data_IF_535994811064
#
_entry.id   IF_535994811064
#
_cell.length_a   1.000
_cell.length_b   1.000
_cell.length_c   1.000
_cell.angle_alpha   90.00
_cell.angle_beta   90.00
_cell.angle_gamma   90.00
#
_symmetry.space_group_name_H-M   'P 1'
#
loop_
_entity.id
_entity.type
_entity.pdbx_description
1 polymer ?
#
# COMPACT_ATOMS: atom_id res chain seq x y z
N UNK A 1 -30.64 6.17 12.09
CA UNK A 1 -29.43 6.07 10.76
C UNK A 1 -28.53 6.37 11.56
N UNK A 2 -27.27 5.57 11.54
CA UNK A 2 -25.90 5.79 12.10
C UNK A 2 -25.26 7.53 11.42
N UNK A 3 -25.15 8.06 12.11
CA UNK A 3 -24.52 9.48 11.59
C UNK A 3 -22.86 9.38 10.22
N UNK A 4 -23.18 9.49 9.33
CA UNK A 4 -21.63 9.35 8.48
C UNK A 4 -20.41 9.98 8.99
N UNK A 5 -20.64 10.91 9.89
CA UNK A 5 -19.58 11.81 10.96
C UNK A 5 -18.81 10.98 11.85
N UNK A 6 -19.39 10.20 12.99
CA UNK A 6 -19.53 9.31 13.70
C UNK A 6 -18.53 8.24 13.60
N UNK A 7 -18.12 7.68 11.98
CA UNK A 7 -17.18 6.59 11.44
C UNK A 7 -16.40 7.34 11.02
N UNK A 8 -15.66 8.04 10.59
CA UNK A 8 -14.66 8.55 10.48
C UNK A 8 -13.30 8.76 11.60
N UNK A 9 -14.13 9.33 13.00
CA UNK A 9 -13.01 9.16 14.22
C UNK A 9 -12.51 7.90 14.81
N UNK A 10 -13.09 6.54 14.56
CA UNK A 10 -13.10 5.65 14.90
C UNK A 10 -12.19 4.77 14.37
N UNK A 11 -11.84 5.35 12.70
CA UNK A 11 -10.96 4.62 11.95
C UNK A 11 -9.50 5.54 12.09
N UNK A 12 -9.57 6.99 13.02
CA UNK A 12 -8.51 7.81 13.29
C UNK A 12 -8.06 7.10 14.65
N UNK A 13 -8.94 6.95 15.80
CA UNK A 13 -8.42 6.54 17.17
C UNK A 13 -8.02 5.18 17.77
N UNK A 14 -8.49 4.04 16.80
CA UNK A 14 -8.26 2.89 16.94
C UNK A 14 -6.93 2.38 16.39
N UNK A 15 -5.75 2.00 17.21
CA UNK A 15 -4.66 1.74 17.03
C UNK A 15 -4.38 0.59 15.58
N UNK A 16 -3.92 1.00 14.82
CA UNK A 16 -3.97 -0.20 13.28
C UNK A 16 -3.07 -1.32 14.12
N UNK A 17 -3.81 -1.91 13.83
CA UNK A 17 -3.58 -3.76 14.66
C UNK A 17 -2.77 -4.19 13.15
N UNK A 18 -1.88 -5.02 13.57
CA UNK A 18 -0.91 -5.38 12.40
C UNK A 18 -1.74 -5.92 11.48
N UNK A 19 -1.97 -7.07 12.09
CA UNK A 19 -3.35 -7.97 11.04
C UNK A 19 -3.62 -7.12 10.00
N UNK A 20 -4.47 -5.77 10.23
CA UNK A 20 -5.35 -4.70 9.73
C UNK A 20 -4.13 -4.33 8.39
N UNK A 21 -2.81 -4.03 8.64
CA UNK A 21 -2.16 -3.45 7.97
C UNK A 21 -1.88 -4.30 6.75
N UNK A 22 -1.12 -5.80 7.46
CA UNK A 22 -1.26 -6.51 6.33
C UNK A 22 -2.39 -7.01 5.55
N UNK A 23 -3.41 -6.58 5.81
CA UNK A 23 -4.74 -7.24 5.29
C UNK A 23 -4.45 -5.98 4.04
N UNK A 24 -4.56 -4.49 4.10
CA UNK A 24 -4.57 -3.25 3.51
C UNK A 24 -3.04 -3.73 2.72
N UNK A 25 -2.11 -3.96 3.35
CA UNK A 25 -0.98 -4.40 2.30
C UNK A 25 -1.49 -5.10 1.08
N UNK A 26 -2.05 -5.94 1.12
CA UNK A 26 -1.93 -7.16 0.08
C UNK A 26 -2.83 -6.84 -0.55
N UNK A 27 -4.34 -6.15 0.08
CA UNK A 27 -5.33 -5.20 -1.20
C UNK A 27 -4.88 -4.45 -1.82
N UNK A 28 -3.49 -3.47 -1.26
CA UNK A 28 -3.01 -2.64 -2.25
C UNK A 28 -2.04 -3.09 -3.33
N UNK A 29 -0.82 -4.31 -3.16
CA UNK A 29 -0.43 -4.96 -3.91
C UNK A 29 -1.61 -5.73 -5.04
N UNK A 30 -2.57 -6.43 -4.39
CA UNK A 30 -3.68 -6.79 -5.29
C UNK A 30 -4.24 -6.25 -6.88
N UNK A 31 -4.36 -4.89 -6.18
CA UNK A 31 -4.92 -3.66 -7.01
C UNK A 31 -3.85 -3.12 -8.16
N UNK A 32 -3.16 -2.93 -7.44
CA UNK A 32 -1.90 -2.81 -8.59
C UNK A 32 -1.06 -3.59 -9.30
N UNK A 33 -1.48 -4.90 -9.19
CA UNK A 33 -1.15 -6.00 -10.06
C UNK A 33 -2.17 -6.34 -11.01
N UNK A 34 -3.20 -5.74 -10.42
CA UNK A 34 -4.37 -5.95 -11.79
C UNK A 34 -4.52 -4.68 -12.44
N UNK A 35 -4.24 -3.72 -11.86
CA UNK A 35 -4.19 -2.48 -12.83
C UNK A 35 -3.07 -2.29 -13.69
N UNK A 36 -1.81 -3.67 -13.23
CA UNK A 36 -0.74 -3.55 -14.19
C UNK A 36 -1.16 -4.46 -15.39
N UNK A 37 -1.43 -5.45 -14.83
CA UNK A 37 -1.93 -6.25 -16.07
C UNK A 37 -3.09 -5.75 -17.00
N UNK A 38 -3.95 -5.23 -16.59
CA UNK A 38 -5.03 -4.59 -17.50
C UNK A 38 -3.77 -3.87 -18.21
N UNK A 39 -3.18 -2.50 -17.93
CA UNK A 39 -2.48 -1.92 -18.56
C UNK A 39 -1.27 -2.66 -19.53
N UNK A 40 -1.13 -3.56 -19.23
CA UNK A 40 -0.38 -4.03 -19.97
C UNK A 40 -1.18 -5.02 -21.05
N UNK A 41 -2.17 -5.27 -20.86
CA UNK A 41 -3.24 -6.21 -21.90
C UNK A 41 -3.57 -4.79 -23.19
N UNK A 42 -3.63 -3.65 -22.30
CA UNK A 42 -3.92 -2.10 -22.97
C UNK A 42 -3.27 -2.19 -24.05
N UNK A 43 -1.54 -1.81 -23.34
CA UNK A 43 -0.47 -1.74 -24.24
C UNK A 43 -0.81 -2.53 -25.85
N UNK A 44 -0.72 -3.55 -25.80
CA UNK A 44 -0.58 -4.53 -26.73
C UNK A 44 -1.75 -4.17 -27.55
N UNK A 45 -3.19 -4.04 -27.20
CA UNK A 45 -4.26 -3.54 -28.45
C UNK A 45 -4.16 -1.95 -28.66
N UNK A 46 -3.44 -0.83 -27.81
CA UNK A 46 -3.98 0.60 -28.27
C UNK A 46 -2.15 0.74 -27.73
N UNK A 47 -0.96 0.97 -28.31
CA UNK A 47 0.15 1.52 -27.60
C UNK A 47 0.31 2.83 -27.41
N UNK A 48 -0.05 3.72 -28.67
CA UNK A 48 0.10 4.75 -28.24
C UNK A 48 -0.76 6.00 -27.32
N UNK A 49 -1.74 5.43 -27.01
CA UNK A 49 -2.48 5.83 -26.03
C UNK A 49 -2.28 5.31 -24.56
N UNK A 50 -1.74 3.84 -24.69
CA UNK A 50 -1.32 3.39 -23.75
C UNK A 50 -0.23 4.07 -23.29
N UNK A 51 1.56 4.47 -23.84
CA UNK A 51 2.02 4.99 -23.83
C UNK A 51 2.25 6.25 -22.87
N UNK A 52 1.04 7.54 -23.35
CA UNK A 52 0.96 8.40 -22.81
C UNK A 52 0.35 8.84 -21.61
N UNK A 53 -0.58 7.35 -21.35
CA UNK A 53 -0.79 7.41 -19.65
C UNK A 53 0.42 6.74 -18.73
N UNK A 54 1.31 6.16 -19.25
CA UNK A 54 2.64 5.74 -18.68
C UNK A 54 3.11 6.43 -17.87
N UNK A 55 3.11 8.00 -17.74
CA UNK A 55 3.77 8.76 -16.52
C UNK A 55 2.89 9.17 -15.69
N UNK A 56 2.01 8.56 -15.39
CA UNK A 56 0.73 8.57 -14.63
C UNK A 56 0.61 7.09 -13.80
N UNK A 57 0.14 5.86 -14.76
CA UNK A 57 0.25 4.54 -14.19
C UNK A 57 1.36 3.98 -13.45
N UNK A 58 2.50 4.26 -14.23
CA UNK A 58 3.99 3.56 -13.51
C UNK A 58 4.04 4.35 -12.10
N UNK A 59 4.12 5.57 -11.58
CA UNK A 59 4.08 5.82 -10.35
C UNK A 59 2.88 5.45 -9.25
N UNK A 60 1.96 5.08 -9.80
CA UNK A 60 0.86 5.08 -8.88
C UNK A 60 1.07 3.35 -8.96
N UNK A 61 1.38 2.55 -10.06
CA UNK A 61 1.48 0.78 -9.76
C UNK A 61 2.66 0.83 -8.60
N UNK A 62 3.98 1.82 -8.98
CA UNK A 62 4.88 1.54 -7.97
C UNK A 62 4.85 2.23 -6.71
N UNK A 63 3.94 2.89 -6.21
CA UNK A 63 3.74 3.52 -5.21
C UNK A 63 2.69 2.62 -4.63
N UNK A 64 1.43 2.43 -5.10
CA UNK A 64 0.71 1.12 -4.26
C UNK A 64 1.62 -0.61 -4.23
N UNK A 65 2.73 -0.41 -5.17
CA UNK A 65 3.26 -2.03 -4.81
C UNK A 65 4.01 -1.71 -3.80
N UNK A 66 4.94 -0.67 -3.44
CA UNK A 66 5.77 -0.15 -2.33
C UNK A 66 5.03 0.30 -1.00
N UNK A 67 3.70 0.80 -1.45
CA UNK A 67 2.98 0.81 0.14
C UNK A 67 2.22 -0.38 0.83
N UNK A 68 1.94 -1.20 -0.53
CA UNK A 68 1.85 -2.73 -0.19
C UNK A 68 2.91 -3.69 0.39
N UNK A 69 3.93 -3.42 0.67
CA UNK A 69 5.58 -4.13 1.06
C UNK A 69 5.72 -3.29 1.90
N UNK A 70 5.84 -2.30 2.23
CA UNK A 70 5.77 -1.70 3.90
C UNK A 70 4.79 -2.18 4.71
N UNK A 71 3.39 -2.22 4.21
CA UNK A 71 2.21 -2.37 4.83
C UNK A 71 2.26 -3.93 5.64
N UNK A 72 3.06 -4.98 4.49
CA UNK A 72 2.65 -6.43 4.54
C UNK A 72 3.81 -6.81 5.18
N UNK A 73 5.52 -6.27 5.08
CA UNK A 73 6.31 -7.07 5.43
C UNK A 73 7.09 -6.20 6.42
N UNK A 74 6.96 -4.73 6.63
CA UNK A 74 7.79 -4.69 7.72
C UNK A 74 7.14 -4.42 9.27
N UNK A 75 7.34 -4.87 10.08
CA UNK A 75 6.87 -5.22 11.37
C UNK A 75 7.26 -3.40 12.33
N UNK A 76 5.88 -2.92 12.02
CA UNK A 76 6.23 -1.75 12.34
C UNK A 76 5.72 -1.10 13.69
N UNK A 77 5.57 -2.07 14.24
CA UNK A 77 5.70 -1.88 16.10
C UNK A 77 6.43 -2.86 17.08
N UNK A 78 7.80 -3.58 16.10
CA UNK A 78 9.12 -3.75 16.33
C UNK A 78 10.29 -2.66 15.94
N UNK A 79 10.44 -1.27 16.06
CA UNK A 79 11.24 -0.86 15.22
C UNK A 79 12.84 -1.52 15.78
N UNK A 80 13.23 -1.95 14.79
CA UNK A 80 14.48 -2.05 15.13
C UNK A 80 15.16 -2.45 15.85
N UNK A 81 15.46 -3.07 16.93
CA UNK A 81 16.27 -3.44 18.16
C UNK A 81 16.93 -2.34 18.50
N UNK A 82 16.54 -1.39 18.74
CA UNK A 82 17.62 -0.15 19.79
C UNK A 82 17.41 -0.41 21.48
N UNK A 83 19.07 -1.35 21.29
CA UNK A 83 18.69 -2.11 23.00
C UNK A 83 19.61 -0.65 23.39
N UNK A 84 19.16 0.36 24.22
CA UNK A 84 19.70 1.68 24.93
C UNK A 84 20.46 0.90 26.13
N UNK A 85 20.69 -0.53 26.27
CA UNK A 85 21.21 -0.86 27.13
C UNK A 85 22.30 -2.59 26.66
N UNK A 86 22.07 -2.53 25.97
CA UNK A 86 22.98 -3.21 24.77
C UNK A 86 24.77 -2.43 24.92
N UNK A 87 25.42 -3.39 25.42
CA UNK A 87 26.59 -2.80 25.89
C UNK A 87 27.56 -2.91 24.76
N UNK A 88 28.52 -1.40 24.11
CA UNK A 88 28.89 -0.54 23.02
C UNK A 88 29.85 -2.09 22.86
N UNK A 89 30.17 -2.61 22.26
CA UNK A 89 31.41 -3.34 21.13
C UNK A 89 32.79 -2.57 21.25
#
# INVERSE_FOLDING_TARGET
MPNPMDVLPDLATRPMTVERSRWLGRGLMGVAALASVWWLRRLTRRPATSLLLAPVLLPLVAIGIWAGFTLNVLDWDEPADFDPEAPEA
#
